data_IF_815050874227
#
_entry.id   IF_815050874227
#
_cell.length_a   1.000
_cell.length_b   1.000
_cell.length_c   1.000
_cell.angle_alpha   90.00
_cell.angle_beta   90.00
_cell.angle_gamma   90.00
#
_symmetry.space_group_name_H-M   'P 1'
#
loop_
_entity.id
_entity.type
_entity.pdbx_description
1 polymer ?
#
# COMPACT_ATOMS: atom_id res chain seq x y z
N UNK A 1 3.81 14.30 19.08
CA UNK A 1 5.11 13.95 18.48
C UNK A 1 4.75 13.25 17.43
N UNK A 2 4.11 12.45 17.34
CA UNK A 2 3.85 11.10 16.90
C UNK A 2 3.25 11.14 15.29
N UNK A 3 2.20 12.24 14.98
CA UNK A 3 1.75 12.26 13.60
C UNK A 3 3.20 12.14 12.94
N UNK A 4 3.96 13.31 12.91
CA UNK A 4 5.18 13.89 11.91
C UNK A 4 5.72 12.24 11.83
N UNK A 5 6.27 11.19 12.35
CA UNK A 5 6.54 10.15 12.37
C UNK A 5 5.88 8.88 11.48
N UNK A 6 4.04 9.02 11.45
CA UNK A 6 3.39 7.93 10.95
C UNK A 6 3.32 8.34 9.49
N UNK A 7 3.33 9.99 8.86
CA UNK A 7 3.22 10.71 7.83
C UNK A 7 4.79 10.14 7.18
N UNK A 8 5.46 10.42 8.17
CA UNK A 8 7.08 10.54 7.38
C UNK A 8 7.29 8.68 6.77
N UNK A 9 6.56 7.62 7.64
CA UNK A 9 6.69 5.86 7.37
C UNK A 9 5.82 5.76 5.94
N UNK A 10 4.20 6.85 5.94
CA UNK A 10 3.30 6.34 5.05
C UNK A 10 4.38 6.81 3.39
N UNK A 11 5.23 8.10 3.50
CA UNK A 11 5.55 8.54 2.47
C UNK A 11 6.61 7.72 2.08
N UNK A 12 7.43 6.99 2.94
CA UNK A 12 8.89 5.90 2.58
C UNK A 12 7.97 4.72 2.12
N UNK A 13 7.09 4.31 2.44
CA UNK A 13 6.25 3.19 2.04
C UNK A 13 5.51 3.22 0.96
N UNK A 14 5.03 4.57 0.35
CA UNK A 14 4.43 5.05 -1.11
C UNK A 14 6.02 5.23 -2.00
N UNK A 15 7.04 5.65 -1.69
CA UNK A 15 7.65 5.57 -2.41
C UNK A 15 8.59 4.30 -2.98
N UNK A 16 8.70 3.76 -1.85
CA UNK A 16 9.21 1.95 -1.96
C UNK A 16 7.92 0.95 -3.18
N UNK A 17 7.10 1.37 -3.02
CA UNK A 17 6.05 1.07 -3.61
C UNK A 17 5.82 1.30 -5.47
N UNK A 18 5.78 2.94 -5.08
CA UNK A 18 6.81 3.16 -6.61
C UNK A 18 7.26 2.86 -7.78
N UNK A 19 8.24 2.70 -6.48
CA UNK A 19 9.77 2.15 -6.98
C UNK A 19 9.87 0.42 -7.51
N UNK A 20 9.45 0.09 -6.87
CA UNK A 20 8.68 -1.40 -6.84
C UNK A 20 7.66 -2.02 -8.34
N UNK A 21 6.89 -0.92 -8.26
CA UNK A 21 6.07 -0.84 -9.72
C UNK A 21 6.86 -0.72 -10.91
N UNK A 22 7.83 0.59 -10.86
CA UNK A 22 8.79 1.40 -11.82
C UNK A 22 9.58 0.09 -12.05
N UNK A 23 10.23 -0.50 -11.72
CA UNK A 23 11.16 -1.20 -11.82
C UNK A 23 10.23 -2.84 -12.22
N UNK A 24 9.43 -3.36 -11.47
CA UNK A 24 8.53 -4.96 -11.95
C UNK A 24 8.28 -4.36 -13.57
N UNK A 25 7.86 -3.24 -14.09
CA UNK A 25 7.11 -2.88 -15.50
C UNK A 25 8.08 -3.11 -15.80
N UNK A 26 9.78 -2.47 -15.92
CA UNK A 26 10.46 -2.41 -16.71
C UNK A 26 10.91 -4.18 -16.75
N UNK A 27 11.22 -5.12 -15.71
CA UNK A 27 11.55 -6.77 -15.55
C UNK A 27 10.34 -7.57 -16.26
N UNK A 28 9.43 -6.73 -16.42
CA UNK A 28 8.11 -7.46 -17.41
C UNK A 28 7.97 -7.02 -18.55
N UNK A 29 8.80 -5.91 -19.08
CA UNK A 29 8.38 -5.30 -20.31
C UNK A 29 8.69 -6.49 -21.72
N UNK A 30 7.14 -6.63 -22.28
CA UNK A 30 7.47 -7.32 -23.50
C UNK A 30 6.93 -8.59 -23.09
N UNK A 31 6.55 -8.98 -21.85
CA UNK A 31 6.14 -10.00 -21.23
C UNK A 31 4.31 -10.02 -21.52
N UNK A 32 3.11 -10.59 -21.44
CA UNK A 32 2.05 -10.66 -21.73
C UNK A 32 1.38 -10.87 -19.87
N UNK A 33 2.50 -10.79 -19.17
CA UNK A 33 2.29 -10.95 -17.77
C UNK A 33 2.42 -9.36 -17.04
N UNK A 34 2.99 -8.66 -17.82
CA UNK A 34 3.11 -7.30 -17.20
C UNK A 34 1.72 -6.28 -16.55
N UNK A 35 0.83 -6.80 -17.23
CA UNK A 35 -0.52 -5.73 -16.85
C UNK A 35 -0.86 -7.10 -15.55
N UNK A 36 -0.85 -8.27 -15.17
CA UNK A 36 -1.37 -9.28 -14.29
C UNK A 36 -0.29 -8.39 -12.92
N UNK A 37 1.15 -8.48 -13.39
CA UNK A 37 2.13 -7.88 -12.16
C UNK A 37 1.64 -6.59 -11.81
N UNK A 38 1.57 -6.20 -12.63
CA UNK A 38 1.19 -3.94 -12.26
C UNK A 38 -0.25 -4.28 -11.27
N UNK A 39 -1.13 -5.05 -11.78
CA UNK A 39 -2.51 -5.00 -11.27
C UNK A 39 -2.50 -5.62 -9.79
N UNK A 40 -1.40 -6.78 -9.47
CA UNK A 40 -1.08 -7.07 -8.19
C UNK A 40 -0.13 -6.57 -7.31
N UNK A 41 0.16 -5.64 -7.74
CA UNK A 41 1.07 -4.50 -7.23
C UNK A 41 0.12 -3.45 -6.38
N UNK A 42 -0.70 -2.93 -7.24
CA UNK A 42 -1.57 -2.21 -6.82
C UNK A 42 -2.78 -2.64 -5.69
N UNK A 43 -3.08 -3.86 -6.31
CA UNK A 43 -3.82 -4.67 -5.44
C UNK A 43 -3.20 -4.66 -3.59
N UNK A 44 -1.83 -5.52 -3.82
CA UNK A 44 -0.96 -4.91 -2.23
C UNK A 44 -0.86 -4.06 -1.76
N UNK A 45 -0.93 -2.67 -2.84
CA UNK A 45 -0.73 -1.01 -2.40
C UNK A 45 -2.24 -0.92 -1.27
N UNK A 46 -3.38 -1.52 -1.63
CA UNK A 46 -4.77 -1.48 -0.65
C UNK A 46 -4.51 -2.02 0.34
N UNK A 47 -3.69 -2.88 0.44
CA UNK A 47 -3.64 -3.94 1.95
C UNK A 47 -3.52 -3.41 2.64
N UNK A 48 -2.10 -2.03 2.85
CA UNK A 48 -2.19 -1.28 4.00
C UNK A 48 -3.89 -0.29 4.45
N UNK A 49 -4.35 0.29 3.89
CA UNK A 49 -5.31 0.81 3.74
C UNK A 49 -6.34 0.31 4.43
N UNK A 50 -6.43 -0.95 4.15
CA UNK A 50 -7.47 -1.90 4.72
C UNK A 50 -7.47 -2.09 5.73
N UNK A 51 -6.59 -2.12 6.62
CA UNK A 51 -5.74 -2.36 7.36
C UNK A 51 -6.00 -1.62 8.05
N UNK A 52 -5.40 -0.38 7.94
CA UNK A 52 -5.87 1.15 8.48
C UNK A 52 -7.33 0.74 8.51
N UNK A 53 -8.07 0.80 7.87
CA UNK A 53 -9.65 1.31 7.67
C UNK A 53 -10.06 0.02 8.45
N UNK A 54 -10.05 -0.85 8.95
CA UNK A 54 -10.05 -2.54 9.77
C UNK A 54 -9.61 -1.58 10.99
N UNK A 55 -8.64 -1.16 11.49
CA UNK A 55 -8.05 -0.93 12.73
C UNK A 55 -9.42 0.17 13.50
N UNK A 56 -9.36 1.58 12.63
CA UNK A 56 -10.26 2.71 12.82
C UNK A 56 -11.78 2.00 12.96
N UNK A 57 -12.37 1.32 12.09
CA UNK A 57 -13.79 0.47 12.78
C UNK A 57 -13.45 -0.21 13.31
N UNK A 58 -12.54 -0.61 14.40
CA UNK A 58 -12.37 -1.70 15.51
C UNK A 58 -12.54 -0.11 16.56
N UNK A 59 -11.53 0.14 16.12
CA UNK A 59 -11.68 1.31 17.62
C UNK A 59 -12.55 2.08 17.75
N UNK A 60 -13.51 2.56 16.73
CA UNK A 60 -15.31 2.83 17.17
C UNK A 60 -15.98 2.16 17.67
N UNK A 61 -15.58 0.72 17.57
CA UNK A 61 -16.57 -0.02 17.91
C UNK A 61 -15.71 -0.23 19.54
N UNK A 62 -15.27 -0.53 19.91
CA UNK A 62 -14.54 -0.69 21.08
C UNK A 62 -15.08 0.77 22.10
N UNK A 63 -15.42 1.85 22.02
CA UNK A 63 -15.82 3.23 22.03
C UNK A 63 -17.31 3.22 22.45
N UNK A 64 -18.03 2.32 21.59
CA UNK A 64 -20.02 2.27 21.94
C UNK A 64 -20.17 1.42 22.77
N UNK A 65 -19.13 0.15 22.90
CA UNK A 65 -19.54 -0.61 24.25
C UNK A 65 -19.24 -0.48 25.66
#
# INVERSE_FOLDING_TARGET
MQLKHTVVWILALSLLFATAIVVLDRLTEGTPWNQTVTYLMVAVWFVPISVLASRAQQAERTQRS
#
